data_IF_006904917596
#
_entry.id   IF_006904917596
#
_cell.length_a   1.000
_cell.length_b   1.000
_cell.length_c   1.000
_cell.angle_alpha   90.00
_cell.angle_beta   90.00
_cell.angle_gamma   90.00
#
_symmetry.space_group_name_H-M   'P 1'
#
loop_
_entity.id
_entity.type
_entity.pdbx_description
1 polymer ?
#
# COMPACT_ATOMS: atom_id res chain seq x y z
N UNK A 1 -22.11 -0.15 -9.74
CA UNK A 1 -21.73 1.10 -8.72
C UNK A 1 -19.98 1.31 -8.40
N UNK A 2 -19.96 2.32 -8.32
CA UNK A 2 -18.91 2.87 -8.41
C UNK A 2 -17.99 2.51 -6.77
N UNK A 3 -16.83 2.19 -7.36
CA UNK A 3 -15.86 1.94 -6.43
C UNK A 3 -14.64 2.99 -5.83
N UNK A 4 -14.98 2.65 -4.46
CA UNK A 4 -13.95 3.84 -3.66
C UNK A 4 -12.52 3.64 -3.92
N UNK A 5 -11.48 4.42 -4.25
CA UNK A 5 -10.10 3.42 -4.68
C UNK A 5 -9.70 4.09 -3.50
N UNK A 6 -8.54 2.94 -2.78
CA UNK A 6 -7.69 2.98 -1.70
C UNK A 6 -6.04 2.61 -2.17
N UNK A 7 -5.56 4.40 -1.90
CA UNK A 7 -4.17 3.81 -2.36
C UNK A 7 -3.02 3.68 -0.84
N UNK A 8 -2.62 2.46 -1.26
CA UNK A 8 -1.83 1.46 -0.08
C UNK A 8 -0.13 2.13 0.06
N UNK A 9 0.16 2.74 1.02
CA UNK A 9 1.63 3.30 1.08
C UNK A 9 2.97 2.39 1.75
N UNK A 10 3.23 1.13 1.21
CA UNK A 10 3.64 0.19 1.92
C UNK A 10 5.29 -0.03 1.58
N UNK A 11 6.01 -0.79 2.68
CA UNK A 11 7.50 -0.45 2.17
C UNK A 11 7.51 -1.56 1.85
N UNK A 12 7.13 -3.34 1.83
CA UNK A 12 7.36 -4.18 0.79
C UNK A 12 6.14 -5.21 1.34
N UNK A 13 5.94 -6.00 0.01
CA UNK A 13 4.87 -7.38 0.33
C UNK A 13 5.27 -8.16 0.91
N UNK A 14 6.15 -8.66 1.91
CA UNK A 14 6.75 -9.42 2.83
C UNK A 14 6.05 -10.31 3.45
N UNK A 15 5.98 -11.79 4.05
CA UNK A 15 5.45 -11.93 5.25
C UNK A 15 3.55 -11.47 5.59
N UNK A 16 3.49 -11.41 7.16
CA UNK A 16 2.12 -11.82 7.50
C UNK A 16 1.23 -10.13 6.70
N UNK A 17 1.76 -9.56 6.81
CA UNK A 17 1.32 -7.92 5.85
C UNK A 17 0.97 -8.34 4.86
N UNK A 18 2.20 -8.59 3.89
CA UNK A 18 1.74 -8.87 2.32
C UNK A 18 0.47 -9.85 2.34
N UNK A 19 0.66 -10.98 2.98
CA UNK A 19 -0.74 -11.79 2.95
C UNK A 19 -1.90 -11.48 3.29
N UNK A 20 -2.21 -10.43 4.35
CA UNK A 20 -3.26 -9.46 4.60
C UNK A 20 -3.70 -8.24 3.24
N UNK A 21 -2.39 -7.60 2.75
CA UNK A 21 -2.97 -7.26 1.63
C UNK A 21 -3.82 -7.69 0.16
N UNK A 22 -2.64 -8.59 0.42
CA UNK A 22 -3.17 -9.90 -0.75
C UNK A 22 -4.73 -10.07 -0.38
N UNK A 23 -5.04 -10.94 1.14
CA UNK A 23 -6.43 -11.15 0.96
C UNK A 23 -7.49 -9.78 0.43
N UNK A 24 -7.02 -8.72 1.14
CA UNK A 24 -8.09 -7.81 0.98
C UNK A 24 -8.13 -7.27 -0.43
N UNK A 25 -6.96 -7.46 -1.76
CA UNK A 25 -7.06 -7.40 -2.95
C UNK A 25 -7.76 -8.21 -3.72
N UNK A 26 -7.38 -9.91 -3.30
CA UNK A 26 -8.73 -10.91 -3.75
C UNK A 26 -9.91 -10.83 -3.38
N UNK A 27 -10.48 -10.26 -1.83
CA UNK A 27 -11.79 -9.60 -1.54
C UNK A 27 -12.34 -9.00 -2.53
N UNK A 28 -11.38 -7.71 -2.62
CA UNK A 28 -12.11 -6.57 -3.52
C UNK A 28 -12.39 -6.83 -4.98
N UNK A 29 -11.63 -7.67 -5.67
CA UNK A 29 -11.63 -8.23 -7.06
C UNK A 29 -12.77 -9.46 -7.28
N UNK A 30 -12.80 -10.39 -6.00
CA UNK A 30 -13.61 -11.23 -6.58
C UNK A 30 -15.18 -11.26 -5.76
N UNK A 31 -15.77 -10.02 -5.43
CA UNK A 31 -16.73 -9.47 -4.63
C UNK A 31 -17.43 -8.26 -4.99
N UNK A 32 -18.79 -7.77 -5.18
CA UNK A 32 -18.98 -6.71 -5.01
C UNK A 32 -18.93 -6.03 -3.96
N UNK A 33 -17.16 -6.02 -3.41
CA UNK A 33 -17.17 -4.89 -2.73
C UNK A 33 -16.46 -3.43 -3.21
N UNK A 34 -17.07 -2.62 -2.35
CA UNK A 34 -17.45 -0.82 -2.67
C UNK A 34 -15.81 -0.58 -2.76
N UNK A 35 -15.00 -0.97 -2.36
CA UNK A 35 -13.49 -0.82 -2.41
C UNK A 35 -12.41 -1.33 -3.02
N UNK A 36 -11.51 -0.49 -4.44
CA UNK A 36 -10.63 -0.93 -4.83
C UNK A 36 -9.37 -0.66 -4.47
N UNK A 37 -8.26 -1.69 -4.30
CA UNK A 37 -6.62 -1.42 -4.07
C UNK A 37 -5.89 -0.97 -4.21
N UNK A 38 -4.44 -0.06 -4.98
CA UNK A 38 -3.40 -0.31 -5.28
C UNK A 38 -2.73 0.18 -4.60
N UNK A 39 -1.44 -0.42 -4.62
CA UNK A 39 -0.05 -0.55 -3.57
C UNK A 39 1.18 0.27 -4.47
N UNK A 40 1.46 1.35 -3.42
CA UNK A 40 2.98 2.24 -3.90
C UNK A 40 3.75 1.28 -2.86
N UNK A 41 4.66 0.81 -3.55
CA UNK A 41 5.72 -0.08 -2.70
C UNK A 41 7.09 1.19 -3.10
N UNK A 42 7.70 1.89 -1.00
CA UNK A 42 8.67 2.09 -1.60
C UNK A 42 10.36 1.45 -1.32
N UNK A 43 10.22 0.10 -0.80
CA UNK A 43 11.36 -0.37 -0.65
C UNK A 43 11.49 -1.45 -1.80
N UNK A 44 12.00 -1.32 -2.70
CA UNK A 44 12.43 -2.10 -3.73
C UNK A 44 12.96 -3.41 -3.52
N UNK A 45 14.32 -3.00 -3.19
CA UNK A 45 15.73 -3.61 -2.19
C UNK A 45 15.32 -4.66 -1.84
N UNK A 46 13.99 -4.85 -0.97
CA UNK A 46 13.55 -5.75 0.37
C UNK A 46 12.41 -6.48 -0.76
N UNK A 47 11.96 -6.06 -1.92
CA UNK A 47 10.66 -7.15 -2.32
C UNK A 47 11.43 -8.36 -3.35
N UNK A 48 10.83 -9.48 -2.45
CA UNK A 48 11.22 -10.96 -2.75
C UNK A 48 10.97 -11.54 -4.30
N UNK A 49 11.42 -12.27 -4.87
CA UNK A 49 10.74 -12.79 -5.79
C UNK A 49 9.11 -13.70 -5.48
N UNK A 50 9.63 -14.33 -4.07
CA UNK A 50 8.22 -15.21 -3.54
C UNK A 50 6.76 -14.06 -3.85
N UNK A 51 7.19 -12.82 -2.99
CA UNK A 51 6.32 -11.86 -2.61
C UNK A 51 5.69 -11.43 -3.98
N UNK A 52 6.50 -11.38 -5.11
CA UNK A 52 6.08 -10.95 -6.55
C UNK A 52 5.36 -11.95 -7.18
N UNK A 53 5.70 -12.60 -6.81
CA UNK A 53 4.53 -14.33 -7.54
C UNK A 53 3.93 -14.44 -7.08
N UNK A 54 3.41 -13.98 -5.33
CA UNK A 54 2.24 -13.93 -5.06
C UNK A 54 0.99 -13.18 -5.32
N UNK A 55 1.62 -12.22 -5.57
CA UNK A 55 0.61 -11.09 -6.48
C UNK A 55 0.78 -11.37 -8.01
N UNK A 56 1.09 -12.22 -8.93
CA UNK A 56 1.58 -12.48 -10.13
C UNK A 56 -0.26 -11.98 -10.59
N UNK A 57 -0.96 -12.49 -10.49
CA UNK A 57 -2.54 -12.03 -10.95
C UNK A 57 -2.72 -10.23 -10.80
N UNK A 58 -2.00 -9.81 -10.11
CA UNK A 58 -2.39 -8.38 -9.60
C UNK A 58 -1.50 -7.64 -9.79
N UNK A 59 -0.32 -7.92 -10.55
CA UNK A 59 0.70 -6.66 -10.93
C UNK A 59 0.41 -5.55 -11.28
N UNK A 60 -0.52 -5.16 -11.97
CA UNK A 60 -1.13 -4.38 -12.45
C UNK A 60 -1.68 -3.50 -11.22
N UNK A 61 -1.70 -3.70 -10.15
CA UNK A 61 -1.95 -2.90 -8.36
C UNK A 61 -0.68 -2.73 -7.79
N UNK A 62 0.62 -3.27 -8.48
CA UNK A 62 1.44 -3.08 -7.62
C UNK A 62 2.58 -1.61 -8.49
N UNK A 63 2.71 -0.75 -7.63
CA UNK A 63 3.56 0.47 -8.39
C UNK A 63 4.64 0.77 -7.62
N UNK A 64 6.04 -0.23 -8.38
CA UNK A 64 7.18 -0.57 -7.60
C UNK A 64 8.22 0.90 -8.53
N UNK A 65 8.91 1.51 -7.37
CA UNK A 65 9.78 2.61 -7.83
C UNK A 65 9.14 3.63 -8.58
N UNK A 66 8.33 4.33 -7.96
CA UNK A 66 7.66 5.38 -8.64
C UNK A 66 7.91 6.69 -8.05
N UNK A 67 8.43 7.57 -9.04
CA UNK A 67 8.72 9.04 -8.36
C UNK A 67 7.61 9.73 -7.57
N UNK A 68 7.99 11.04 -6.95
CA UNK A 68 7.11 11.76 -6.26
C UNK A 68 5.57 12.50 -6.86
N UNK A 69 5.94 12.32 -8.24
CA UNK A 69 4.86 12.81 -8.72
C UNK A 69 4.28 11.92 -9.39
N UNK A 70 4.44 10.86 -9.71
CA UNK A 70 3.29 9.88 -9.60
C UNK A 70 2.52 9.58 -8.62
N UNK A 71 3.32 9.24 -7.41
CA UNK A 71 2.88 9.14 -6.55
C UNK A 71 1.33 9.98 -5.83
N UNK A 72 1.73 11.59 -6.53
CA UNK A 72 0.87 12.49 -6.01
C UNK A 72 -0.18 12.48 -7.06
N UNK A 73 -0.12 12.04 -8.17
CA UNK A 73 -1.14 11.87 -9.25
C UNK A 73 -1.44 10.90 -8.86
N UNK A 74 -1.15 9.43 -8.02
CA UNK A 74 -2.09 8.57 -7.68
C UNK A 74 -2.77 9.00 -6.16
N UNK A 75 -2.44 9.58 -5.41
CA UNK A 75 -3.29 10.01 -4.12
C UNK A 75 -4.05 11.22 -4.13
N UNK A 76 -3.75 12.12 -5.53
CA UNK A 76 -5.02 13.17 -5.89
C UNK A 76 -6.18 11.78 -6.43
N UNK A 77 -6.10 10.99 -6.77
CA UNK A 77 -7.25 10.12 -7.57
C UNK A 77 -7.48 8.88 -6.26
N UNK A 78 -7.33 8.89 -5.43
CA UNK A 78 -7.59 7.99 -4.30
C UNK A 78 -8.46 8.92 -3.59
N UNK A 79 -9.87 7.82 -2.74
CA UNK A 79 -10.41 8.41 -1.99
C UNK A 79 -9.76 7.88 -0.30
N UNK A 80 -8.91 7.49 -0.57
CA UNK A 80 -8.86 7.13 0.70
C UNK A 80 -6.77 6.84 0.56
N UNK A 81 -6.18 7.17 1.41
CA UNK A 81 -4.79 7.23 1.53
C UNK A 81 -4.39 6.48 2.66
N UNK A 82 -3.98 5.19 2.66
CA UNK A 82 -3.72 4.13 4.01
C UNK A 82 -2.17 4.05 3.57
N UNK A 83 -1.43 4.19 5.10
CA UNK A 83 -0.05 3.98 5.22
C UNK A 83 0.11 2.89 5.97
N UNK A 84 0.70 1.36 5.84
CA UNK A 84 0.80 0.56 6.17
C UNK A 84 2.27 1.37 6.95
N UNK A 85 2.20 1.50 8.52
CA UNK A 85 3.47 2.15 9.53
C UNK A 85 3.59 0.69 10.46
N UNK A 86 4.93 0.51 10.27
CA UNK A 86 5.73 0.49 11.02
C UNK A 86 7.65 1.14 11.48
N UNK A 87 7.98 0.35 12.18
CA UNK A 87 9.86 1.20 12.05
C UNK A 87 10.50 0.97 10.67
N UNK A 88 10.05 1.48 9.60
CA UNK A 88 10.80 1.54 8.49
C UNK A 88 11.41 2.45 8.42
N UNK A 89 12.83 2.80 7.98
CA UNK A 89 12.86 3.81 7.36
C UNK A 89 12.77 4.76 6.52
N UNK A 90 12.58 4.00 5.52
CA UNK A 90 11.49 4.45 3.87
C UNK A 90 10.16 5.19 4.47
N UNK A 91 9.38 4.27 5.35
CA UNK A 91 8.52 5.12 5.47
C UNK A 91 8.14 6.17 6.31
N UNK A 92 9.35 6.81 7.32
CA UNK A 92 9.48 7.60 7.79
C UNK A 92 10.16 8.44 6.69
N UNK A 93 11.00 8.37 5.81
CA UNK A 93 11.48 9.13 5.23
C UNK A 93 9.76 9.69 3.95
N UNK A 94 9.24 9.08 3.38
CA UNK A 94 8.11 9.27 2.85
C UNK A 94 7.20 10.23 4.16
N UNK A 95 7.18 9.81 5.02
CA UNK A 95 6.52 11.08 5.78
C UNK A 95 6.61 12.36 5.69
N UNK A 96 8.24 12.35 5.94
CA UNK A 96 8.68 13.68 6.35
C UNK A 96 9.33 14.25 5.24
N UNK A 97 9.53 13.60 4.08
CA UNK A 97 10.13 14.56 3.02
C UNK A 97 9.21 14.34 1.79
N UNK A 98 7.95 13.59 1.91
CA UNK A 98 6.45 13.48 0.71
C UNK A 98 5.83 14.90 1.01
N UNK A 99 5.73 15.53 -0.09
CA UNK A 99 4.37 16.56 0.50
C UNK A 99 2.76 16.14 0.13
N UNK A 100 2.35 15.82 0.38
CA UNK A 100 0.95 15.60 0.83
C UNK A 100 0.26 16.42 -0.04
N UNK A 101 -0.63 15.81 -1.16
CA UNK A 101 -1.38 16.73 -1.53
C UNK A 101 -3.15 16.09 -0.49
N UNK A 102 -3.89 17.42 -0.44
CA UNK A 102 -5.46 17.28 0.28
C UNK A 102 -5.67 15.86 -0.05
N UNK A 103 -5.81 15.13 1.47
CA UNK A 103 -5.92 13.85 1.33
C UNK A 103 -6.39 13.23 3.18
N UNK A 104 -7.54 11.94 2.42
CA UNK A 104 -7.91 11.10 3.78
C UNK A 104 -7.23 10.60 3.61
N UNK A 105 -6.25 10.31 4.88
CA UNK A 105 -4.98 9.26 5.29
C UNK A 105 -5.83 8.60 6.44
N UNK A 106 -4.98 7.54 6.63
CA UNK A 106 -5.22 6.37 7.15
C UNK A 106 -3.75 6.04 7.62
N UNK A 107 -3.35 5.94 8.98
CA UNK A 107 -2.19 5.39 9.70
C UNK A 107 -2.43 4.02 9.99
N UNK A 108 -2.19 3.20 9.46
CA UNK A 108 -2.35 1.50 10.12
C UNK A 108 -1.11 0.91 10.53
N UNK A 109 -1.21 1.07 12.08
CA UNK A 109 0.32 0.59 12.74
C UNK A 109 0.23 -1.05 12.84
N UNK A 110 1.17 -1.42 12.35
CA UNK A 110 1.79 -3.08 12.15
C UNK A 110 2.60 -3.35 13.52
N UNK A 111 2.78 -2.52 14.50
CA UNK A 111 3.48 -2.68 15.59
C UNK A 111 2.99 -3.50 16.66
N UNK A 112 3.44 -4.57 16.84
CA UNK A 112 2.41 -5.41 17.93
C UNK A 112 2.75 -4.90 19.00
N UNK A 113 2.14 -4.07 20.22
CA UNK A 113 1.90 -3.35 21.18
C UNK A 113 1.92 -4.04 22.24
N UNK A 114 1.45 -5.57 22.15
CA UNK A 114 1.51 -6.53 23.17
C UNK A 114 2.81 -7.16 23.86
N UNK A 115 3.60 -6.83 24.42
CA UNK A 115 4.61 -7.89 25.31
C UNK A 115 3.75 -7.73 26.37
N UNK A 116 3.88 -9.04 26.96
CA UNK A 116 3.34 -9.37 28.54
C UNK A 116 4.20 -9.50 28.98
#
# INVERSE_FOLDING_TARGET
>A
MKKFAVLHIVPHLNGGLGHALLSTLKFSKNTAASFAHEFIITDEKHLTPTSLELFSEYSDYLHIGKNDSFIKEKMDKADIVQIEWWNHPLIYNFLTSFTFPLSRVILCSHVNGLYR
#
